data_IF_830262276150
#
_entry.id   IF_830262276150
#
_cell.length_a   1.000
_cell.length_b   1.000
_cell.length_c   1.000
_cell.angle_alpha   90.00
_cell.angle_beta   90.00
_cell.angle_gamma   90.00
#
_symmetry.space_group_name_H-M   'P 1'
#
loop_
_entity.id
_entity.type
_entity.pdbx_description
1 polymer ?
#
# COMPACT_ATOMS: atom_id res chain seq x y z
N UNK A 1 -18.48 -12.06 7.70
CA UNK A 1 -17.12 -11.75 7.67
C UNK A 1 -16.86 -11.01 6.13
N UNK A 2 -16.44 -10.23 5.72
CA UNK A 2 -15.99 -9.13 4.92
C UNK A 2 -14.97 -10.16 4.10
N UNK A 3 -15.86 -9.88 2.54
CA UNK A 3 -14.76 -10.73 1.52
C UNK A 3 -14.98 -9.89 0.76
N UNK A 4 -14.27 -10.35 -0.42
CA UNK A 4 -13.47 -9.58 -1.90
C UNK A 4 -13.67 -10.91 -2.97
N UNK A 5 -14.36 -11.50 -3.85
CA UNK A 5 -14.14 -12.11 -4.79
C UNK A 5 -14.21 -11.74 -6.32
N UNK A 6 -13.03 -12.03 -7.07
CA UNK A 6 -12.86 -11.76 -8.48
C UNK A 6 -12.77 -13.09 -9.21
N UNK A 7 -14.29 -12.93 -10.07
CA UNK A 7 -14.25 -14.44 -10.99
C UNK A 7 -13.62 -13.77 -12.39
N UNK A 8 -12.83 -14.55 -13.21
CA UNK A 8 -12.53 -13.93 -14.55
C UNK A 8 -12.57 -12.85 -14.65
N UNK A 9 -11.96 -11.64 -13.42
CA UNK A 9 -12.10 -10.74 -13.76
C UNK A 9 -11.09 -9.91 -14.96
N UNK A 10 -11.44 -8.88 -15.87
CA UNK A 10 -10.78 -7.92 -16.56
C UNK A 10 -11.25 -6.65 -16.52
N UNK A 11 -10.15 -5.90 -16.13
CA UNK A 11 -10.28 -4.30 -15.70
C UNK A 11 -9.62 -3.19 -16.65
N UNK A 12 -10.26 -2.48 -17.13
CA UNK A 12 -9.23 -1.46 -18.25
C UNK A 12 -8.20 -0.66 -17.24
N UNK A 13 -7.33 -0.74 -17.95
CA UNK A 13 -6.34 0.01 -17.49
C UNK A 13 -5.83 1.62 -18.52
N UNK A 14 -6.00 1.24 -19.86
CA UNK A 14 -5.64 2.54 -20.62
C UNK A 14 -6.84 1.54 -21.89
N UNK A 15 -6.53 2.30 -23.47
CA UNK A 15 -7.40 2.01 -24.21
C UNK A 15 -7.21 0.68 -24.87
N UNK A 16 -5.43 0.55 -24.69
CA UNK A 16 -5.22 -0.70 -25.51
C UNK A 16 -4.52 -1.57 -24.43
N UNK A 17 -4.26 -1.47 -22.86
CA UNK A 17 -4.22 -2.03 -21.58
C UNK A 17 -5.14 -2.68 -20.77
N UNK A 18 -4.97 -3.98 -20.03
CA UNK A 18 -5.99 -4.80 -19.43
C UNK A 18 -5.54 -5.62 -18.53
N UNK A 19 -5.81 -5.30 -16.84
CA UNK A 19 -5.35 -6.57 -15.94
C UNK A 19 -6.49 -7.44 -16.24
N UNK A 20 -5.74 -8.80 -16.22
CA UNK A 20 -6.66 -9.72 -16.03
C UNK A 20 -6.83 -10.63 -14.73
N UNK A 21 -7.50 -10.75 -13.96
CA UNK A 21 -7.83 -11.44 -12.75
C UNK A 21 -8.49 -12.67 -12.74
N UNK A 22 -8.05 -13.92 -13.14
CA UNK A 22 -8.58 -15.44 -13.38
C UNK A 22 -10.04 -15.60 -12.03
N UNK A 23 -9.23 -15.61 -11.15
CA UNK A 23 -9.48 -15.90 -9.93
C UNK A 23 -8.95 -15.06 -8.74
N UNK A 24 -9.95 -14.58 -7.79
CA UNK A 24 -8.80 -13.76 -6.49
C UNK A 24 -9.55 -14.31 -5.42
N UNK A 25 -9.67 -14.32 -4.21
CA UNK A 25 -10.11 -14.62 -2.90
C UNK A 25 -9.88 -14.05 -1.58
N UNK A 26 -10.17 -12.42 -1.11
CA UNK A 26 -9.84 -12.22 -0.05
C UNK A 26 -10.82 -12.25 0.83
N UNK A 27 -10.37 -13.23 2.19
CA UNK A 27 -11.16 -13.08 3.50
C UNK A 27 -10.89 -12.08 4.26
N UNK A 28 -11.92 -11.78 4.93
CA UNK A 28 -11.37 -10.94 6.62
C UNK A 28 -10.44 -11.66 7.71
N UNK A 29 -9.21 -11.35 7.98
CA UNK A 29 -8.30 -11.93 8.49
C UNK A 29 -7.48 -12.62 7.73
N UNK A 30 -7.58 -12.94 6.77
CA UNK A 30 -6.17 -13.22 5.75
C UNK A 30 -5.50 -11.89 4.90
N UNK A 31 -4.71 -12.12 4.85
CA UNK A 31 -3.56 -11.08 5.18
C UNK A 31 -3.03 -11.55 3.32
N UNK A 32 -2.35 -10.75 2.60
CA UNK A 32 -2.44 -10.95 1.14
C UNK A 32 -0.58 -10.51 0.46
N UNK A 33 -0.01 -10.64 -0.11
CA UNK A 33 1.17 -10.28 -1.04
C UNK A 33 0.49 -10.52 -1.94
N UNK A 34 1.14 -9.61 -3.24
CA UNK A 34 0.89 -9.45 -4.57
C UNK A 34 2.25 -8.69 -5.18
N UNK A 35 2.99 -9.90 -5.42
CA UNK A 35 4.33 -9.65 -6.10
C UNK A 35 4.42 -9.74 -7.04
N UNK A 36 5.18 -8.83 -8.39
CA UNK A 36 5.81 -8.07 -9.83
C UNK A 36 6.78 -7.20 -9.79
N UNK A 37 7.60 -7.66 -10.87
CA UNK A 37 8.11 -6.83 -11.87
C UNK A 37 7.82 -4.93 -11.88
N UNK A 38 8.49 -4.41 -11.80
CA UNK A 38 7.77 -3.09 -12.22
C UNK A 38 7.46 -3.38 -13.61
N UNK A 39 6.39 -2.90 -13.83
CA UNK A 39 5.10 -2.54 -15.26
C UNK A 39 4.13 -3.66 -15.40
N UNK A 40 4.66 -4.76 -14.55
CA UNK A 40 3.65 -5.71 -14.15
C UNK A 40 2.34 -5.87 -13.64
N UNK A 41 1.87 -4.39 -13.87
CA UNK A 41 0.55 -4.47 -13.30
C UNK A 41 -0.14 -3.77 -11.65
N UNK A 42 0.96 -3.81 -10.76
CA UNK A 42 0.61 -4.13 -9.18
C UNK A 42 -0.04 -3.56 -8.79
N UNK A 43 0.40 -1.61 -8.91
CA UNK A 43 -0.88 -0.81 -8.69
C UNK A 43 -1.91 -0.64 -9.14
N UNK A 44 -2.54 -1.51 -10.84
CA UNK A 44 -3.45 -1.67 -11.62
C UNK A 44 -4.28 -2.84 -10.40
N UNK A 45 -3.84 -3.74 -9.95
CA UNK A 45 -4.32 -4.29 -9.04
C UNK A 45 -5.14 -4.21 -7.98
N UNK A 46 -3.92 -3.35 -7.11
CA UNK A 46 -4.20 -2.43 -5.82
C UNK A 46 -5.54 -1.51 -5.90
N UNK A 47 -5.77 -0.56 -7.21
CA UNK A 47 -6.65 0.16 -7.63
C UNK A 47 -8.35 -1.03 -8.08
N UNK A 48 -7.73 -1.66 -8.36
CA UNK A 48 -9.05 -3.03 -8.59
C UNK A 48 -9.75 -3.39 -7.45
N UNK A 49 -8.67 -4.02 -6.71
CA UNK A 49 -9.41 -4.24 -5.31
C UNK A 49 -9.82 -3.26 -4.55
N UNK A 50 -10.13 -1.95 -4.54
CA UNK A 50 -10.32 -1.03 -3.69
C UNK A 50 -11.30 -0.17 -4.96
N UNK A 51 -11.70 -0.93 -6.17
CA UNK A 51 -12.78 -0.69 -6.88
C UNK A 51 -12.72 0.97 -7.68
N UNK A 52 -11.39 0.87 -7.96
CA UNK A 52 -10.88 2.66 -8.73
C UNK A 52 -11.21 1.91 -10.14
N UNK A 53 -11.04 0.33 -10.70
CA UNK A 53 -10.58 0.42 -11.82
C UNK A 53 -11.86 -0.29 -12.50
N UNK A 54 -13.06 0.57 -13.77
CA UNK A 54 -13.54 -0.29 -14.58
C UNK A 54 -13.88 -1.41 -14.55
N UNK A 55 -14.57 -2.43 -14.56
CA UNK A 55 -14.62 -4.18 -14.61
C UNK A 55 -15.09 -4.27 -15.98
N UNK A 56 -14.51 -4.93 -17.08
CA UNK A 56 -14.74 -4.65 -18.42
C UNK A 56 -15.72 -6.25 -18.36
N UNK A 57 -14.98 -7.37 -18.09
CA UNK A 57 -15.97 -8.40 -17.86
C UNK A 57 -15.31 -9.21 -16.49
N UNK A 58 -16.25 -10.81 -16.38
CA UNK A 58 -16.17 -11.31 -15.10
C UNK A 58 -17.14 -10.73 -14.23
N UNK A 59 -16.76 -10.94 -12.75
CA UNK A 59 -17.70 -10.40 -11.86
C UNK A 59 -16.80 -10.26 -10.71
N UNK A 60 -17.03 -9.14 -10.06
CA UNK A 60 -16.25 -8.83 -8.56
C UNK A 60 -17.27 -8.84 -7.56
N UNK A 61 -17.42 -9.19 -6.45
CA UNK A 61 -18.02 -9.24 -5.41
C UNK A 61 -17.12 -8.69 -4.21
N UNK A 62 -17.94 -7.90 -3.53
CA UNK A 62 -17.35 -7.45 -2.33
C UNK A 62 -18.06 -6.94 -1.01
N UNK A 63 -17.64 -7.04 0.27
CA UNK A 63 -18.49 -7.27 1.28
C UNK A 63 -17.84 -5.96 2.24
N UNK A 64 -16.40 -5.72 1.61
CA UNK A 64 -15.62 -4.60 2.09
C UNK A 64 -16.55 -3.45 2.27
N UNK A 65 -16.16 -2.39 2.93
CA UNK A 65 -16.94 -1.27 2.94
C UNK A 65 -16.60 0.23 2.79
N UNK A 66 -15.19 -0.28 3.73
CA UNK A 66 -14.37 1.17 3.35
C UNK A 66 -12.92 0.57 3.17
N UNK A 67 -12.58 0.15 1.77
CA UNK A 67 -11.12 -0.43 1.40
C UNK A 67 -10.29 0.88 1.19
N UNK A 68 -9.33 1.09 1.98
CA UNK A 68 -8.23 2.53 1.29
C UNK A 68 -7.17 1.77 0.69
N UNK A 69 -6.73 2.77 0.10
CA UNK A 69 -5.63 2.08 -0.72
C UNK A 69 -4.52 3.62 -0.50
N UNK A 70 -3.18 2.94 0.02
CA UNK A 70 -1.67 3.87 0.28
C UNK A 70 -0.70 3.76 -1.32
N UNK A 71 -0.35 4.90 -1.74
CA UNK A 71 0.02 4.54 -2.91
C UNK A 71 1.67 5.03 -2.45
N UNK A 72 2.62 4.50 -2.10
CA UNK A 72 3.66 5.28 -1.39
C UNK A 72 4.77 6.23 -2.45
N UNK A 73 4.13 5.52 -4.28
CA UNK A 73 4.44 6.32 -5.31
C UNK A 73 4.23 7.78 -5.48
N UNK A 74 3.60 8.31 -4.67
CA UNK A 74 2.81 9.53 -4.78
C UNK A 74 3.17 10.46 -3.71
N UNK A 75 3.99 10.32 -3.12
CA UNK A 75 4.16 10.42 -1.50
C UNK A 75 5.75 11.56 -1.90
N UNK A 76 6.23 11.61 -2.87
CA UNK A 76 7.23 12.03 -3.58
C UNK A 76 6.12 13.67 -4.03
N UNK A 77 5.43 13.16 -4.79
CA UNK A 77 4.52 14.32 -5.27
C UNK A 77 3.99 15.33 -4.22
N UNK A 78 3.72 14.77 -3.55
CA UNK A 78 2.89 15.40 -2.01
C UNK A 78 4.02 16.25 -1.09
N UNK A 79 5.27 15.87 -1.55
CA UNK A 79 6.04 16.75 -0.91
C UNK A 79 6.03 17.84 -1.40
N UNK A 80 6.46 17.45 -3.13
CA UNK A 80 6.61 18.96 -3.77
C UNK A 80 5.67 19.29 -3.84
N UNK A 81 4.72 18.99 -3.78
CA UNK A 81 3.22 20.19 -3.70
C UNK A 81 3.39 20.95 -2.33
N UNK A 82 3.99 20.17 -0.72
CA UNK A 82 3.75 21.28 0.16
C UNK A 82 5.14 21.98 0.02
N UNK A 83 6.35 21.55 -0.73
CA UNK A 83 7.23 22.47 -0.83
C UNK A 83 7.14 23.60 -1.78
N UNK A 84 5.87 23.41 -2.90
CA UNK A 84 5.85 24.44 -4.09
C UNK A 84 4.47 25.55 -3.32
N UNK A 85 3.67 25.17 -2.40
CA UNK A 85 2.81 25.93 -1.65
C UNK A 85 3.42 27.17 -0.79
N UNK A 86 5.12 27.32 -0.32
CA UNK A 86 5.46 28.40 -0.36
C UNK A 86 6.17 28.95 -1.21
N UNK A 87 5.97 28.72 -2.61
CA UNK A 87 6.86 29.64 -3.44
C UNK A 87 5.50 30.72 -4.24
N UNK A 88 4.36 30.69 -3.87
CA UNK A 88 3.39 31.68 -4.24
C UNK A 88 4.12 33.05 -3.61
N UNK A 89 4.70 33.11 -3.30
CA UNK A 89 5.28 34.79 -2.70
C UNK A 89 6.08 35.45 -3.45
N UNK A 90 5.13 36.26 -4.07
CA UNK A 90 5.80 37.59 -4.74
C UNK A 90 5.31 38.26 -4.07
N UNK A 91 4.98 38.42 -2.86
CA UNK A 91 4.58 39.92 -1.91
C UNK A 91 4.73 39.60 0.00
N UNK A 92 5.36 40.67 0.12
CA UNK A 92 5.77 41.26 1.88
C UNK A 92 6.29 39.72 2.93
N UNK A 93 7.13 40.19 3.36
CA UNK A 93 8.02 40.10 4.21
C UNK A 93 7.67 39.55 5.59
N UNK A 94 6.68 38.82 5.48
CA UNK A 94 6.52 37.37 6.80
C UNK A 94 6.78 36.23 6.12
N UNK A 95 7.51 35.94 6.81
CA UNK A 95 8.46 34.48 6.35
C UNK A 95 7.40 33.54 6.84
N UNK A 96 6.32 32.86 6.65
CA UNK A 96 5.54 32.14 7.61
C UNK A 96 5.25 31.21 6.57
N UNK A 97 5.87 30.13 7.23
CA UNK A 97 6.27 28.64 6.16
C UNK A 97 4.36 28.37 6.51
N UNK A 98 3.45 28.62 5.16
CA UNK A 98 2.28 27.86 4.54
C UNK A 98 2.42 26.59 4.15
N UNK A 99 3.19 25.19 4.41
CA UNK A 99 3.12 24.27 4.46
C UNK A 99 2.31 23.36 5.30
N UNK A 100 1.04 22.34 5.08
CA UNK A 100 0.83 21.78 6.31
C UNK A 100 1.20 21.13 7.09
N UNK A 101 0.89 21.34 8.62
CA UNK A 101 1.47 20.18 9.24
C UNK A 101 1.14 18.64 9.51
N UNK A 102 1.55 17.92 9.95
CA UNK A 102 1.71 16.31 10.35
C UNK A 102 0.30 16.37 10.53
N UNK A 103 -0.30 16.72 11.20
CA UNK A 103 -1.58 16.77 12.13
C UNK A 103 -3.25 17.27 10.76
N UNK A 104 -2.87 18.76 10.14
CA UNK A 104 -3.67 18.99 9.03
C UNK A 104 -3.38 17.44 7.61
N UNK A 105 -2.10 16.59 7.68
CA UNK A 105 -2.73 16.18 6.94
C UNK A 105 -2.84 14.66 7.44
N UNK A 106 -2.83 14.14 8.35
CA UNK A 106 -3.77 12.88 8.88
C UNK A 106 -5.05 13.30 8.93
N UNK A 107 -5.46 14.94 9.11
CA UNK A 107 -6.81 14.95 9.39
C UNK A 107 -7.75 16.00 7.77
N UNK A 108 -6.47 15.38 6.68
CA UNK A 108 -6.96 16.10 5.07
C UNK A 108 -8.69 15.59 4.90
N UNK A 109 -8.98 14.37 5.38
CA UNK A 109 -10.41 13.79 4.63
C UNK A 109 -11.44 13.81 5.36
N UNK A 110 -10.96 13.30 7.14
CA UNK A 110 -11.38 13.27 8.30
C UNK A 110 -10.85 13.40 8.80
N UNK A 111 -11.75 14.74 10.20
CA UNK A 111 -11.50 15.45 10.86
C UNK A 111 -12.22 14.92 12.19
N UNK A 112 -10.91 14.28 12.79
CA UNK A 112 -11.02 14.04 14.54
C UNK A 112 -9.79 14.12 14.91
N UNK A 113 -9.87 15.12 15.94
CA UNK A 113 -9.00 15.29 16.67
C UNK A 113 -7.88 14.16 17.73
N UNK A 114 -9.28 13.63 18.43
CA UNK A 114 -9.10 12.58 19.50
C UNK A 114 -8.66 11.21 18.57
N UNK A 115 -8.98 11.08 17.25
CA UNK A 115 -8.36 9.67 16.53
C UNK A 115 -7.02 9.95 16.24
N UNK A 116 -7.05 11.45 15.70
CA UNK A 116 -5.53 11.59 15.07
C UNK A 116 -4.60 11.75 16.13
N UNK A 117 -4.85 12.27 17.93
CA UNK A 117 -3.70 12.00 18.27
C UNK A 117 -4.04 10.47 18.70
N UNK A 118 -4.66 9.90 19.42
CA UNK A 118 -4.58 8.22 19.30
C UNK A 118 -3.84 7.34 18.51
N UNK A 119 -3.79 7.89 17.12
CA UNK A 119 -3.17 7.03 16.06
C UNK A 119 -1.76 7.51 16.10
N UNK A 120 -1.37 8.98 16.35
CA UNK A 120 0.12 9.98 16.23
C UNK A 120 0.81 8.70 17.57
N UNK A 121 -0.23 8.34 18.48
CA UNK A 121 0.52 7.77 19.46
C UNK A 121 0.61 6.35 19.24
N UNK A 122 -0.05 5.38 18.30
CA UNK A 122 0.26 4.06 18.23
C UNK A 122 1.49 4.15 17.48
N UNK A 123 1.26 5.12 16.33
CA UNK A 123 2.42 5.08 15.13
C UNK A 123 3.97 6.10 15.94
N UNK A 124 4.13 6.43 17.05
CA UNK A 124 5.40 7.13 17.66
C UNK A 124 5.41 8.51 16.62
N UNK A 125 4.49 9.27 16.24
CA UNK A 125 4.95 10.49 16.05
C UNK A 125 4.43 11.72 16.75
N UNK A 126 3.88 11.73 17.78
CA UNK A 126 2.96 12.36 18.57
C UNK A 126 3.64 13.49 18.61
N UNK A 127 4.99 13.64 18.55
CA UNK A 127 5.74 14.93 19.11
C UNK A 127 6.36 15.36 17.16
N UNK A 128 5.71 14.85 16.15
CA UNK A 128 5.33 15.85 15.01
C UNK A 128 4.31 16.04 14.33
N UNK A 129 3.27 16.05 15.38
CA UNK A 129 1.77 16.64 14.98
C UNK A 129 2.04 18.03 14.31
N UNK A 130 2.35 18.89 14.69
CA UNK A 130 2.85 20.18 15.01
C UNK A 130 4.34 20.60 13.50
N UNK A 131 5.01 19.53 13.44
CA UNK A 131 5.45 19.45 12.36
C UNK A 131 5.47 20.31 11.21
N UNK A 132 6.01 20.66 9.87
CA UNK A 132 5.22 20.76 8.71
C UNK A 132 5.63 19.39 8.08
N UNK A 133 4.91 19.11 7.36
CA UNK A 133 4.87 17.41 6.43
C UNK A 133 6.23 17.46 5.81
N UNK A 134 6.58 18.26 4.59
CA UNK A 134 7.63 18.21 4.12
C UNK A 134 9.05 18.39 4.72
N UNK A 135 9.28 18.38 6.31
CA UNK A 135 10.32 18.82 6.92
C UNK A 135 10.48 16.51 7.54
N UNK A 136 9.74 16.15 7.63
CA UNK A 136 9.62 14.79 8.04
C UNK A 136 10.92 13.62 6.84
N UNK A 137 11.31 12.81 8.09
CA UNK A 137 11.61 11.68 7.64
C UNK A 137 11.14 10.54 6.36
N UNK A 138 11.67 9.96 6.06
CA UNK A 138 10.89 8.93 5.03
C UNK A 138 9.74 8.13 5.73
N UNK A 139 10.55 7.76 7.26
CA UNK A 139 9.76 6.37 7.73
C UNK A 139 8.46 7.60 8.46
N UNK A 140 8.66 9.28 9.02
CA UNK A 140 7.56 9.72 9.36
C UNK A 140 6.55 9.98 8.59
N UNK A 141 7.00 10.04 7.36
CA UNK A 141 6.34 10.38 6.12
C UNK A 141 5.10 9.24 5.98
N UNK A 142 5.33 8.50 5.91
CA UNK A 142 4.73 7.09 5.86
C UNK A 142 4.74 6.88 6.95
N UNK A 143 4.37 6.85 8.28
CA UNK A 143 3.57 6.52 9.53
C UNK A 143 2.40 8.01 9.11
N UNK A 144 2.59 9.13 8.58
CA UNK A 144 1.88 10.14 8.84
C UNK A 144 1.21 9.72 7.73
N UNK A 145 1.05 9.02 6.29
CA UNK A 145 -0.07 8.59 5.47
C UNK A 145 -0.69 7.58 5.63
N UNK A 146 -0.07 6.49 6.84
CA UNK A 146 -0.98 5.35 7.68
C UNK A 146 -1.65 6.16 8.20
N UNK A 147 -1.48 6.79 9.33
CA UNK A 147 -3.00 7.45 9.71
C UNK A 147 -3.95 8.12 9.45
N UNK A 148 -3.21 9.11 8.55
CA UNK A 148 -4.19 9.40 7.34
C UNK A 148 -5.44 8.17 6.82
N UNK A 149 -4.66 7.33 6.08
CA UNK A 149 -5.33 6.07 5.62
C UNK A 149 -6.33 5.28 7.07
N UNK A 150 -5.90 5.26 8.19
CA UNK A 150 -6.53 4.92 9.08
C UNK A 150 -7.91 5.48 9.95
N UNK A 151 -7.65 7.04 9.76
CA UNK A 151 -8.54 7.96 10.20
C UNK A 151 -10.08 7.64 9.79
N UNK A 152 -10.12 7.08 8.52
CA UNK A 152 -11.74 6.44 7.99
C UNK A 152 -12.00 5.17 8.21
N UNK A 153 -10.91 4.72 9.30
CA UNK A 153 -11.25 3.00 10.12
C UNK A 153 -11.39 2.21 9.18
N UNK A 154 -10.47 1.87 7.93
CA UNK A 154 -10.98 1.09 6.61
C UNK A 154 -10.94 -0.67 7.47
N UNK A 155 -11.65 -1.31 6.82
CA UNK A 155 -12.04 -3.12 7.00
C UNK A 155 -10.83 -3.56 5.81
N UNK A 156 -10.29 -3.17 4.62
CA UNK A 156 -9.42 -3.48 3.92
C UNK A 156 -8.36 -2.33 3.80
N UNK A 157 -7.11 -2.57 4.32
CA UNK A 157 -5.68 -1.75 3.74
C UNK A 157 -4.69 -2.60 2.53
N UNK A 158 -5.23 -1.72 1.31
CA UNK A 158 -4.01 -2.01 0.26
C UNK A 158 -2.57 -1.10 0.67
N UNK A 159 -1.63 -1.52 0.82
CA UNK A 159 -0.30 -0.78 0.31
C UNK A 159 0.68 -0.97 -0.75
N UNK A 160 0.28 -0.08 -1.35
CA UNK A 160 1.16 -0.29 -2.72
C UNK A 160 2.51 0.25 -2.36
N UNK A 161 3.38 -0.62 -2.36
CA UNK A 161 5.19 -0.19 -2.10
C UNK A 161 5.29 0.21 -0.86
N UNK A 162 5.15 -0.26 0.11
CA UNK A 162 5.24 0.28 1.41
C UNK A 162 6.48 0.11 1.70
N UNK A 163 7.24 -0.76 1.38
CA UNK A 163 8.95 -0.69 1.82
C UNK A 163 10.28 -0.13 0.82
N UNK A 164 9.60 0.45 -0.25
CA UNK A 164 10.14 0.97 -1.07
C UNK A 164 11.08 2.36 -0.35
N UNK A 165 12.17 2.34 -0.89
CA UNK A 165 13.28 3.59 -0.37
C UNK A 165 13.17 3.52 0.95
N UNK A 166 12.81 2.27 2.08
CA UNK A 166 13.43 2.18 3.97
C UNK A 166 14.41 1.20 3.71
N UNK A 167 15.33 1.93 4.54
CA UNK A 167 16.24 1.00 5.07
C UNK A 167 15.84 -0.19 6.16
N UNK A 168 16.91 -0.95 6.45
CA UNK A 168 16.27 -2.29 6.76
C UNK A 168 15.73 -2.14 8.54
N UNK A 169 16.10 -1.30 9.14
CA UNK A 169 15.31 -0.94 10.43
C UNK A 169 14.16 -0.22 10.56
N UNK A 170 13.64 0.51 9.57
CA UNK A 170 12.70 1.47 9.43
C UNK A 170 11.76 0.16 8.33
N UNK A 171 11.94 -0.83 7.83
CA UNK A 171 11.15 -1.73 7.38
C UNK A 171 10.57 -2.83 8.49
N UNK A 172 11.51 -3.19 9.23
CA UNK A 172 11.22 -3.76 10.38
C UNK A 172 9.70 -3.42 10.98
N UNK A 173 10.38 -2.31 11.83
CA UNK A 173 8.96 -1.33 12.04
C UNK A 173 7.89 -1.08 11.94
N UNK A 174 7.79 -0.64 10.18
CA UNK A 174 6.99 -0.94 9.55
C UNK A 174 6.24 -2.44 9.31
N UNK A 175 6.61 -3.41 9.47
CA UNK A 175 6.03 -4.83 9.44
C UNK A 175 5.46 -4.99 10.94
N UNK A 176 6.26 -4.48 12.13
CA UNK A 176 5.75 -4.80 13.03
C UNK A 176 4.71 -3.85 12.95
N UNK A 177 4.29 -2.85 13.04
CA UNK A 177 3.18 -1.94 13.18
C UNK A 177 2.29 -2.65 12.01
N UNK A 178 2.29 -2.93 11.09
CA UNK A 178 1.50 -3.71 10.37
C UNK A 178 1.11 -5.20 10.52
N UNK A 179 1.42 -5.64 11.41
CA UNK A 179 1.49 -7.16 12.16
C UNK A 179 0.19 -6.68 13.02
N UNK A 180 0.51 -5.70 13.74
CA UNK A 180 -0.15 -5.26 14.64
C UNK A 180 -1.68 -4.80 14.64
N UNK A 181 -1.50 -3.97 13.15
CA UNK A 181 -2.97 -3.76 12.50
C UNK A 181 -3.73 -4.81 12.32
N UNK A 182 -2.93 -6.23 11.66
CA UNK A 182 -3.82 -7.15 11.03
C UNK A 182 -4.20 -8.00 12.18
N UNK A 183 -3.31 -7.97 13.40
CA UNK A 183 -3.78 -8.86 14.66
C UNK A 183 -5.62 -7.29 15.21
N UNK A 184 -5.20 -6.72 15.23
CA UNK A 184 -6.40 -5.64 15.48
C UNK A 184 -7.38 -6.20 14.49
N UNK A 185 -7.67 -7.28 13.81
CA UNK A 185 -8.81 -7.17 12.65
C UNK A 185 -8.83 -6.48 11.47
N UNK A 186 -8.26 -5.56 11.03
CA UNK A 186 -7.74 -5.35 9.88
C UNK A 186 -7.30 -6.30 8.55
N UNK A 187 -7.88 -5.80 7.46
CA UNK A 187 -7.19 -6.65 6.57
C UNK A 187 -6.50 -5.86 5.87
N UNK A 188 -5.10 -6.86 5.60
CA UNK A 188 -4.07 -5.86 4.93
C UNK A 188 -3.96 -6.89 3.36
N UNK A 189 -3.12 -6.04 2.18
CA UNK A 189 -2.64 -6.54 1.65
C UNK A 189 -2.07 -5.64 0.80
N UNK A 190 -0.87 -6.32 0.95
CA UNK A 190 0.71 -5.40 0.05
C UNK A 190 1.00 -5.96 -1.07
N UNK A 191 1.38 -5.21 -1.73
CA UNK A 191 1.82 -4.98 -2.92
C UNK A 191 3.35 -4.77 -3.61
N UNK A 192 4.07 -5.77 -3.53
CA UNK A 192 5.16 -5.80 -3.62
C UNK A 192 6.33 -5.95 -4.82
N UNK A 193 7.85 -5.74 -4.85
CA UNK A 193 8.96 -5.72 -5.89
C UNK A 193 9.01 -7.14 -5.91
N UNK A 194 9.61 -7.29 -4.44
CA UNK A 194 10.06 -8.65 -4.07
C UNK A 194 9.70 -9.93 -2.98
N UNK A 195 10.37 -11.01 -3.23
CA UNK A 195 10.02 -11.97 -1.99
C UNK A 195 10.23 -11.25 -1.20
N UNK A 196 11.67 -10.93 -0.80
CA UNK A 196 12.11 -10.54 0.43
C UNK A 196 11.44 -9.74 1.29
N UNK A 197 10.33 -9.29 0.93
CA UNK A 197 10.08 -8.07 1.22
C UNK A 197 8.52 -8.75 1.87
N UNK A 198 8.18 -9.94 2.20
CA UNK A 198 6.77 -10.22 2.15
C UNK A 198 7.27 -10.34 3.80
N UNK A 199 6.19 -9.59 4.93
CA UNK A 199 6.15 -10.15 6.24
C UNK A 199 5.33 -11.14 6.66
N UNK A 200 6.17 -11.96 7.83
CA UNK A 200 5.90 -12.96 8.53
C UNK A 200 4.18 -13.30 8.77
N UNK A 201 3.75 -12.41 9.33
CA UNK A 201 2.34 -12.42 9.28
C UNK A 201 1.03 -12.49 7.81
N UNK A 202 2.03 -12.54 6.56
CA UNK A 202 0.92 -12.80 5.15
C UNK A 202 0.96 -14.42 4.95
N UNK A 203 0.10 -14.70 4.85
CA UNK A 203 -0.35 -15.96 5.13
C UNK A 203 -0.99 -16.47 3.40
N UNK A 204 -0.94 -15.83 2.61
CA UNK A 204 -1.51 -15.81 1.13
C UNK A 204 -0.72 -14.60 0.48
N UNK A 205 0.27 -15.59 -0.52
CA UNK A 205 0.17 -14.70 -1.96
C UNK A 205 0.10 -14.90 -3.57
N UNK A 206 0.47 -14.21 -4.20
CA UNK A 206 -0.05 -14.44 -5.47
C UNK A 206 1.11 -13.41 -6.74
N UNK A 207 1.48 -14.10 -7.63
CA UNK A 207 2.28 -13.33 -8.67
C UNK A 207 1.43 -12.44 -9.51
N UNK A 208 2.39 -11.64 -9.96
CA UNK A 208 1.39 -10.85 -11.01
C UNK A 208 2.71 -10.18 -12.09
N UNK A 209 2.42 -10.98 -13.76
CA UNK A 209 2.92 -11.05 -14.36
C UNK A 209 2.37 -10.49 -15.70
N UNK A 210 2.76 -9.37 -16.54
CA UNK A 210 2.58 -8.87 -17.58
C UNK A 210 0.86 -8.62 -18.14
N UNK A 211 0.07 -8.13 -16.74
CA UNK A 211 -0.63 -7.61 -16.05
C UNK A 211 -2.01 -8.87 -15.98
N UNK A 212 -1.06 -10.21 -16.03
CA UNK A 212 -2.12 -11.21 -15.36
C UNK A 212 -1.83 -11.65 -14.11
N UNK A 213 -2.37 -11.65 -12.96
CA UNK A 213 -2.63 -12.39 -12.01
C UNK A 213 -2.47 -13.91 -11.87
N UNK A 214 -1.48 -14.38 -11.25
CA UNK A 214 -1.94 -16.03 -11.31
C UNK A 214 -2.40 -16.70 -10.41
N UNK A 215 -2.71 -17.55 -10.22
CA UNK A 215 -3.62 -18.47 -9.78
C UNK A 215 -3.31 -17.83 -7.89
N UNK A 216 -3.69 -16.81 -6.98
CA UNK A 216 -3.48 -17.16 -5.46
C UNK A 216 -2.94 -18.41 -5.04
N UNK A 217 -2.13 -19.10 -4.35
CA UNK A 217 -1.63 -20.19 -3.54
C UNK A 217 -1.11 -20.02 -2.71
N UNK A 218 -1.03 -20.94 -1.73
CA UNK A 218 -0.41 -20.51 -0.20
C UNK A 218 0.93 -20.13 -0.20
N UNK A 219 1.28 -19.32 0.79
CA UNK A 219 2.79 -18.59 0.34
C UNK A 219 4.30 -19.33 0.37
N UNK A 220 3.75 -20.83 1.20
CA UNK A 220 4.81 -21.38 1.41
C UNK A 220 4.62 -22.09 -0.29
N UNK A 221 3.73 -22.48 -1.37
CA UNK A 221 4.04 -22.93 -2.71
C UNK A 221 4.70 -22.10 -3.54
N UNK A 222 4.23 -20.50 -3.27
CA UNK A 222 4.75 -19.63 -4.45
C UNK A 222 6.30 -19.90 -3.56
N UNK A 223 7.00 -19.67 -2.79
CA UNK A 223 8.17 -19.38 -2.06
C UNK A 223 9.25 -20.67 -2.46
N UNK A 224 8.10 -22.03 -2.30
CA UNK A 224 8.76 -23.40 -2.85
C UNK A 224 9.42 -23.43 -4.59
N UNK A 225 8.23 -23.09 -5.18
CA UNK A 225 8.47 -22.80 -6.32
C UNK A 225 9.46 -21.54 -7.21
N UNK A 226 9.65 -20.61 -6.70
CA UNK A 226 10.47 -19.81 -6.70
C UNK A 226 12.10 -20.54 -6.30
N UNK A 227 12.35 -21.15 -5.02
CA UNK A 227 13.72 -21.79 -4.93
C UNK A 227 13.76 -22.52 -5.48
N UNK A 228 12.97 -23.55 -6.64
CA UNK A 228 12.76 -24.56 -7.54
C UNK A 228 13.67 -23.99 -9.18
N UNK A 229 12.78 -22.44 -8.87
CA UNK A 229 13.23 -21.87 -10.48
C UNK A 229 14.47 -20.99 -10.47
N UNK A 230 15.01 -20.59 -9.05
CA UNK A 230 16.22 -20.03 -9.00
C UNK A 230 17.33 -21.09 -8.81
N UNK A 231 17.46 -22.52 -8.42
CA UNK A 231 18.31 -23.61 -8.42
C UNK A 231 18.51 -23.73 -10.10
N UNK A 232 17.35 -24.07 -10.92
CA UNK A 232 17.41 -23.87 -12.31
C UNK A 232 18.31 -23.59 -13.01
N UNK A 233 18.23 -22.11 -12.66
CA UNK A 233 18.82 -20.54 -13.53
C UNK A 233 20.11 -20.76 -13.01
N UNK A 234 21.00 -21.26 -12.09
CA UNK A 234 22.22 -21.11 -11.63
C UNK A 234 22.64 -22.51 -11.65
N UNK A 235 21.99 -23.67 -12.57
CA UNK A 235 22.33 -25.27 -13.08
C UNK A 235 22.86 -24.74 -14.37
N UNK A 236 22.05 -23.53 -15.27
CA UNK A 236 22.31 -23.46 -16.62
C UNK A 236 23.04 -21.95 -16.94
N UNK A 237 23.70 -21.83 -15.77
CA UNK A 237 25.26 -20.65 -15.85
C UNK A 237 26.61 -21.03 -15.37
N UNK A 238 26.53 -22.14 -15.00
CA UNK A 238 28.44 -23.06 -15.15
C UNK A 238 28.54 -23.30 -16.39
N UNK A 239 29.71 -22.74 -16.81
CA UNK A 239 30.25 -23.22 -18.62
C UNK A 239 30.95 -25.02 -17.98
#
# INVERSE_FOLDING_TARGET
MAHLHITQGIFRLSADKQLSVPSLQLESGQHHAFIGTNGSGKSALARALIQELPLLSGEMITTFRRPVLVAFEKLQALIDEEWNRNNTDLTDGDDTDNGRTTAEIIQAEHRDNERCLQLAAQFGISDRLSRRFKYLSTGETRKTLLCQALMTEPDLLVLDEPYDGLDTDSRRMLSEMLAELAEGGLTVVLILNRFSDIPDFITCAGLLTDCVLAPADTLSALLQAQLARSEQTEHLTLP
#
